data_IF_202516909659
#
_entry.id   IF_202516909659
#
_cell.length_a   1.000
_cell.length_b   1.000
_cell.length_c   1.000
_cell.angle_alpha   90.00
_cell.angle_beta   90.00
_cell.angle_gamma   90.00
#
_symmetry.space_group_name_H-M   'P 1'
#
loop_
_entity.id
_entity.type
_entity.pdbx_description
1 polymer ?
#
# COMPACT_ATOMS: atom_id res chain seq x y z
N UNK A 1 27.31 -5.56 13.33
CA UNK A 1 26.99 -6.16 12.19
C UNK A 1 25.71 -6.22 12.15
N UNK A 2 24.48 -6.32 12.45
CA UNK A 2 22.88 -6.57 11.79
C UNK A 2 23.30 -7.27 10.56
N UNK A 3 22.91 -8.69 10.28
CA UNK A 3 22.67 -9.49 9.42
C UNK A 3 21.09 -8.83 8.99
N UNK A 4 20.56 -8.24 8.28
CA UNK A 4 19.23 -8.44 7.60
C UNK A 4 18.67 -9.07 7.25
N UNK A 5 17.75 -9.63 8.62
CA UNK A 5 16.87 -10.90 8.48
C UNK A 5 16.74 -11.26 7.23
N UNK A 6 16.90 -12.59 6.70
CA UNK A 6 16.48 -12.63 5.15
C UNK A 6 15.09 -13.75 5.60
N UNK A 7 13.95 -12.81 4.97
CA UNK A 7 13.09 -13.70 5.24
C UNK A 7 12.82 -14.86 4.08
N UNK A 8 12.71 -16.07 4.22
CA UNK A 8 12.45 -17.02 3.32
C UNK A 8 11.43 -17.04 2.65
N UNK A 9 11.40 -17.16 0.97
CA UNK A 9 10.50 -16.91 -0.02
C UNK A 9 9.39 -18.16 0.86
N UNK A 10 9.09 -18.90 1.54
CA UNK A 10 8.19 -19.98 2.11
C UNK A 10 7.27 -19.60 3.13
N UNK A 11 7.90 -17.83 3.58
CA UNK A 11 6.40 -17.88 4.50
C UNK A 11 5.67 -17.47 4.20
N UNK A 12 5.60 -16.95 2.58
CA UNK A 12 4.29 -16.91 2.31
C UNK A 12 3.59 -17.97 0.99
N UNK A 13 3.21 -18.78 2.01
CA UNK A 13 2.50 -19.78 1.05
C UNK A 13 1.12 -20.01 1.49
N UNK A 14 0.14 -20.30 1.46
CA UNK A 14 -1.19 -20.51 1.87
C UNK A 14 -2.29 -19.34 1.87
N UNK A 15 -3.41 -19.50 2.95
CA UNK A 15 -4.42 -18.37 2.98
C UNK A 15 -4.62 -17.84 4.09
N UNK A 16 -4.31 -16.32 4.29
CA UNK A 16 -4.23 -15.37 5.78
C UNK A 16 -6.12 -14.84 5.56
N UNK A 17 -6.51 -14.76 7.01
CA UNK A 17 -7.55 -13.70 6.47
C UNK A 17 -7.42 -12.33 6.67
N UNK A 18 -7.95 -11.42 5.59
CA UNK A 18 -8.30 -9.98 5.63
C UNK A 18 -8.65 -9.17 6.79
N UNK A 19 -8.43 -9.19 8.00
CA UNK A 19 -9.46 -8.56 8.76
C UNK A 19 -9.11 -7.10 8.88
N UNK A 20 -8.25 -6.35 8.54
CA UNK A 20 -7.99 -4.59 8.51
C UNK A 20 -8.88 -3.87 7.19
N UNK A 21 -9.63 -4.53 6.40
CA UNK A 21 -10.12 -4.10 5.33
C UNK A 21 -11.85 -4.28 5.25
N UNK A 22 -12.05 -3.46 4.80
CA UNK A 22 -14.23 -3.08 4.41
C UNK A 22 -14.29 -2.79 2.86
N UNK A 23 -15.58 -3.40 2.83
CA UNK A 23 -15.64 -3.10 1.28
C UNK A 23 -16.73 -2.10 1.02
N UNK A 24 -16.86 -1.23 0.63
CA UNK A 24 -17.74 -0.10 0.20
C UNK A 24 -18.12 -0.38 -1.31
N UNK A 25 -19.68 -0.12 -1.51
CA UNK A 25 -20.35 -0.44 -2.55
C UNK A 25 -20.90 0.54 -3.18
N UNK A 26 -20.55 0.78 -4.36
CA UNK A 26 -20.86 1.87 -5.15
C UNK A 26 -21.90 1.36 -6.63
N UNK A 27 -23.04 2.01 -6.21
CA UNK A 27 -23.80 1.10 -7.01
C UNK A 27 -24.61 2.20 -7.95
N UNK A 28 -25.20 1.92 -8.97
CA UNK A 28 -25.96 3.06 -9.88
C UNK A 28 -25.72 3.77 -11.31
N UNK A 29 -26.49 4.23 -12.05
CA UNK A 29 -26.10 4.17 -13.69
C UNK A 29 -25.19 5.32 -13.59
N UNK A 30 -25.01 6.32 -12.55
CA UNK A 30 -23.88 7.21 -12.77
C UNK A 30 -22.60 6.60 -11.93
N UNK A 31 -22.28 5.60 -11.33
CA UNK A 31 -21.28 4.97 -10.48
C UNK A 31 -19.71 4.97 -10.82
N UNK A 32 -20.17 4.79 -12.55
CA UNK A 32 -18.56 4.67 -13.37
C UNK A 32 -17.69 6.40 -13.35
N UNK A 33 -18.93 7.23 -13.63
CA UNK A 33 -18.64 8.20 -14.02
C UNK A 33 -18.63 9.66 -12.62
N UNK A 34 -19.13 8.82 -11.11
CA UNK A 34 -18.97 9.05 -10.09
C UNK A 34 -17.90 9.16 -9.66
N UNK A 35 -17.12 7.76 -9.38
CA UNK A 35 -15.96 7.30 -8.83
C UNK A 35 -14.94 7.87 -9.93
N UNK A 36 -15.03 8.16 -10.96
CA UNK A 36 -14.03 8.28 -12.23
C UNK A 36 -13.53 10.05 -11.72
N UNK A 37 -14.61 10.77 -11.57
CA UNK A 37 -14.34 12.13 -10.91
C UNK A 37 -14.08 12.36 -9.29
N UNK A 38 -14.25 11.47 -8.47
CA UNK A 38 -13.39 11.71 -6.97
C UNK A 38 -12.19 10.98 -7.48
N UNK A 39 -11.80 9.68 -7.70
CA UNK A 39 -10.62 9.37 -7.31
C UNK A 39 -9.25 9.99 -8.61
N UNK A 40 -8.25 9.30 -7.81
CA UNK A 40 -7.24 9.61 -8.83
C UNK A 40 -6.87 8.47 -9.82
N UNK A 41 -7.61 7.46 -10.47
CA UNK A 41 -7.91 6.61 -11.31
C UNK A 41 -8.48 6.75 -12.42
N UNK A 42 -8.49 6.01 -13.39
CA UNK A 42 -9.29 5.82 -15.07
C UNK A 42 -10.15 4.56 -14.25
N UNK A 43 -11.50 5.46 -13.60
CA UNK A 43 -12.26 3.93 -13.54
C UNK A 43 -13.32 3.93 -14.45
N UNK A 44 -13.87 4.95 -15.21
CA UNK A 44 -13.75 4.87 -16.93
C UNK A 44 -13.33 3.25 -17.64
N UNK A 45 -12.42 3.27 -18.12
CA UNK A 45 -11.99 2.63 -18.40
C UNK A 45 -11.26 1.62 -17.74
N UNK A 46 -11.96 1.17 -16.96
CA UNK A 46 -11.86 -0.42 -15.84
C UNK A 46 -12.95 -1.25 -16.67
N UNK A 47 -12.27 -2.29 -17.34
CA UNK A 47 -13.51 -3.73 -17.78
C UNK A 47 -13.85 -4.32 -16.43
N UNK A 48 -15.08 -5.04 -16.51
CA UNK A 48 -16.15 -5.56 -16.02
C UNK A 48 -15.17 -6.58 -15.25
N UNK A 49 -15.52 -6.75 -13.85
CA UNK A 49 -14.23 -8.35 -13.98
C UNK A 49 -12.52 -7.78 -13.59
N UNK A 50 -12.82 -6.60 -14.00
CA UNK A 50 -10.78 -6.21 -13.69
C UNK A 50 -11.45 -5.25 -12.49
N UNK A 51 -9.72 -4.81 -11.40
CA UNK A 51 -9.34 -4.34 -10.69
C UNK A 51 -8.36 -2.94 -10.49
N UNK A 52 -8.65 -2.32 -10.36
CA UNK A 52 -7.63 -1.10 -10.29
C UNK A 52 -7.31 -0.02 -8.92
N UNK A 53 -5.96 -0.50 -8.37
CA UNK A 53 -5.91 0.63 -7.06
C UNK A 53 -5.84 1.98 -7.62
N UNK A 54 -6.59 2.63 -6.55
CA UNK A 54 -7.20 4.06 -6.80
C UNK A 54 -6.42 4.87 -5.30
N UNK A 55 -6.50 6.09 -5.08
CA UNK A 55 -6.65 7.63 -3.81
C UNK A 55 -7.97 7.99 -4.15
N UNK A 56 -8.37 8.51 -2.94
CA UNK A 56 -9.22 9.44 -2.73
C UNK A 56 -8.71 10.07 -2.15
N UNK A 57 -8.28 11.65 -2.47
CA UNK A 57 -7.40 12.92 -2.01
C UNK A 57 -8.53 13.92 -1.65
N UNK A 58 -7.85 15.11 -1.00
CA UNK A 58 -8.63 16.11 -0.73
C UNK A 58 -7.55 17.40 -1.72
N UNK A 59 -8.40 18.63 -2.06
CA UNK A 59 -8.04 19.38 -3.08
C UNK A 59 -6.47 19.93 -2.86
N UNK A 60 -5.51 19.58 -1.80
CA UNK A 60 -4.69 19.82 -1.54
C UNK A 60 -3.83 18.66 -2.54
N UNK A 61 -3.57 17.70 -2.33
CA UNK A 61 -3.43 16.52 -3.38
C UNK A 61 -3.02 15.27 -2.20
N UNK A 62 -4.04 15.59 -1.05
CA UNK A 62 -3.00 14.70 0.25
C UNK A 62 -4.14 14.11 0.01
N UNK A 63 -3.69 12.05 0.14
CA UNK A 63 -4.59 10.91 0.44
C UNK A 63 -5.43 11.02 1.94
N UNK A 64 -6.52 10.78 1.43
CA UNK A 64 -7.66 10.03 2.37
C UNK A 64 -7.70 9.31 2.41
N UNK A 65 -7.57 7.93 1.51
CA UNK A 65 -7.62 6.55 1.40
C UNK A 65 -7.18 6.43 -0.08
N UNK A 66 -6.45 5.20 0.23
CA UNK A 66 -6.20 4.38 -0.38
C UNK A 66 -7.08 2.87 -0.79
N UNK A 67 -7.55 2.45 -2.17
CA UNK A 67 -8.51 1.46 -2.29
C UNK A 67 -8.07 0.79 -3.25
N UNK A 68 -8.29 -0.31 -3.64
CA UNK A 68 -8.54 -1.40 -4.47
C UNK A 68 -10.18 -1.15 -4.54
N UNK A 69 -10.59 -0.75 -6.61
CA UNK A 69 -11.77 -0.81 -7.05
C UNK A 69 -11.78 -1.49 -8.43
N UNK A 70 -12.94 -2.45 -7.64
CA UNK A 70 -13.19 -3.77 -8.35
C UNK A 70 -14.10 -3.31 -9.36
N UNK A 71 -14.44 -3.46 -10.56
CA UNK A 71 -15.90 -3.21 -11.38
C UNK A 71 -16.52 -4.38 -11.19
N UNK A 72 -17.61 -4.75 -10.45
CA UNK A 72 -18.52 -5.99 -10.45
C UNK A 72 -19.57 -5.77 -11.98
N UNK A 73 -19.69 -5.04 -12.13
CA UNK A 73 -21.04 -4.79 -13.87
C UNK A 73 -20.52 -3.24 -14.04
N UNK A 74 -21.95 -2.86 -14.96
CA UNK A 74 -21.70 -1.95 -15.54
C UNK A 74 -21.83 -1.05 -14.53
N UNK A 75 -22.65 -1.07 -13.71
CA UNK A 75 -23.19 -0.15 -12.38
C UNK A 75 -22.58 -0.16 -11.37
N UNK A 76 -21.77 -1.50 -10.77
CA UNK A 76 -21.62 -1.62 -9.62
C UNK A 76 -20.27 -2.00 -9.13
N UNK A 77 -19.18 -1.03 -8.39
CA UNK A 77 -18.31 -1.55 -8.06
C UNK A 77 -18.03 -1.82 -6.72
N UNK A 78 -16.99 -2.21 -6.58
CA UNK A 78 -16.74 -2.74 -4.91
C UNK A 78 -15.38 -1.91 -4.44
N UNK A 79 -14.77 -1.10 -3.41
CA UNK A 79 -13.59 -0.24 -3.38
C UNK A 79 -13.63 -0.97 -1.60
N UNK A 80 -12.08 -1.46 -2.09
CA UNK A 80 -11.74 -2.51 -0.13
C UNK A 80 -10.62 -1.17 0.13
N UNK A 81 -11.17 -0.85 0.83
CA UNK A 81 -10.21 -0.40 1.84
C UNK A 81 -10.17 -0.48 3.00
N UNK A 82 -9.31 0.70 3.89
CA UNK A 82 -8.74 0.29 5.31
C UNK A 82 -10.14 0.65 6.23
N UNK A 83 -10.41 -0.46 7.18
CA UNK A 83 -11.58 -0.90 7.87
C UNK A 83 -11.85 0.53 8.79
N UNK A 84 -10.33 1.20 9.50
CA UNK A 84 -10.25 1.81 9.86
C UNK A 84 -10.72 3.75 9.44
N UNK A 85 -10.84 3.41 8.41
CA UNK A 85 -11.41 4.99 7.14
C UNK A 85 -12.69 4.65 6.48
N UNK A 86 -13.11 3.24 6.61
CA UNK A 86 -14.02 3.19 5.73
C UNK A 86 -15.37 4.11 5.77
N UNK A 87 -15.80 4.10 7.11
CA UNK A 87 -17.66 5.47 7.93
C UNK A 87 -16.87 6.64 7.30
N UNK A 88 -15.46 6.49 7.45
CA UNK A 88 -15.24 8.75 7.14
C UNK A 88 -15.21 8.63 5.12
N UNK A 89 -14.62 7.85 5.00
CA UNK A 89 -14.78 7.77 3.28
C UNK A 89 -16.03 7.52 2.63
N UNK A 90 -16.98 6.76 3.03
CA UNK A 90 -18.26 6.83 2.82
C UNK A 90 -19.25 7.99 3.24
N UNK A 91 -18.98 8.28 4.65
CA UNK A 91 -19.26 9.52 4.32
C UNK A 91 -19.15 11.02 3.44
N UNK A 92 -17.21 10.91 3.53
CA UNK A 92 -16.94 11.52 2.46
C UNK A 92 -17.44 12.23 1.38
N UNK A 93 -17.50 10.82 0.59
CA UNK A 93 -17.84 10.53 -0.70
C UNK A 93 -19.24 10.52 -0.82
N UNK A 94 -20.18 10.33 0.04
CA UNK A 94 -21.74 10.70 -0.35
C UNK A 94 -22.24 11.90 0.26
N UNK A 95 -21.27 13.06 0.68
CA UNK A 95 -21.32 14.55 0.08
C UNK A 95 -20.95 14.99 -1.04
N UNK A 96 -20.25 14.73 -1.89
CA UNK A 96 -20.66 14.02 -3.43
C UNK A 96 -21.52 13.97 -4.33
N UNK A 97 -22.22 12.68 -3.89
CA UNK A 97 -23.39 12.33 -4.56
C UNK A 97 -23.94 13.38 -5.20
N UNK A 98 -24.20 14.45 -4.66
CA UNK A 98 -25.41 15.31 -5.02
C UNK A 98 -26.51 14.67 -5.97
N UNK A 99 -26.39 15.29 -7.47
CA UNK A 99 -27.45 14.93 -8.29
C UNK A 99 -27.36 13.10 -9.17
N UNK A 100 -26.09 12.94 -8.84
CA UNK A 100 -25.62 11.87 -9.28
C UNK A 100 -26.47 10.30 -9.17
N UNK A 101 -26.74 9.71 -9.64
CA UNK A 101 -28.12 8.18 -9.93
C UNK A 101 -26.76 7.32 -9.06
N UNK A 102 -26.26 7.55 -8.08
CA UNK A 102 -25.54 6.78 -6.98
C UNK A 102 -25.99 6.59 -5.88
N UNK A 103 -25.72 5.52 -5.46
CA UNK A 103 -25.87 4.93 -3.79
C UNK A 103 -24.52 4.21 -3.21
N UNK A 104 -23.90 4.84 -2.11
CA UNK A 104 -23.02 4.34 -1.72
C UNK A 104 -23.04 3.44 -0.20
N UNK A 105 -22.83 2.14 0.20
CA UNK A 105 -23.11 1.59 1.24
C UNK A 105 -21.80 0.93 2.04
N UNK A 106 -21.43 0.65 3.13
CA UNK A 106 -21.04 -0.37 3.36
C UNK A 106 -21.03 -1.62 3.55
N UNK A 107 -20.83 -2.81 2.78
CA UNK A 107 -21.19 -3.90 2.44
C UNK A 107 -19.91 -4.86 3.19
N UNK A 108 -19.23 -4.65 3.98
CA UNK A 108 -18.38 -5.67 4.12
C UNK A 108 -18.62 -6.96 5.16
N UNK A 109 -19.78 -6.45 6.17
CA UNK A 109 -20.63 -7.53 6.96
C UNK A 109 -20.81 -8.70 5.50
N UNK A 110 -21.09 -8.49 4.53
CA UNK A 110 -21.21 -9.79 3.02
C UNK A 110 -20.63 -10.75 3.40
N UNK A 111 -19.18 -10.01 3.27
CA UNK A 111 -18.05 -10.70 2.63
C UNK A 111 -17.15 -11.34 3.90
N UNK A 112 -16.73 -12.22 3.45
CA UNK A 112 -14.98 -13.19 4.08
C UNK A 112 -13.80 -12.79 3.47
N UNK A 113 -12.81 -11.81 3.82
CA UNK A 113 -12.09 -11.56 2.95
C UNK A 113 -10.54 -12.63 3.29
N UNK A 114 -10.19 -13.00 2.20
CA UNK A 114 -8.79 -13.93 2.47
C UNK A 114 -7.81 -13.26 1.41
N UNK A 115 -6.98 -13.52 2.06
CA UNK A 115 -5.60 -13.52 0.43
C UNK A 115 -5.01 -14.87 0.80
N UNK A 116 -5.01 -14.94 -0.81
CA UNK A 116 -3.56 -16.20 -1.31
C UNK A 116 -2.69 -15.73 -1.78
N UNK A 117 -1.25 -15.88 -0.40
CA UNK A 117 0.04 -15.84 -1.17
C UNK A 117 0.76 -17.02 -1.88
N UNK A 118 1.98 -16.38 -2.20
CA UNK A 118 2.81 -17.31 -3.00
C UNK A 118 2.11 -19.03 -3.86
N UNK A 119 0.55 -18.45 -4.28
CA UNK A 119 0.28 -19.48 -4.66
C UNK A 119 0.11 -19.94 -6.38
N UNK A 120 0.88 -20.41 -7.22
CA UNK A 120 0.66 -20.36 -8.44
C UNK A 120 -0.67 -20.37 -9.48
N UNK A 121 -1.92 -21.54 -8.37
CA UNK A 121 -2.98 -21.57 -9.18
C UNK A 121 -3.58 -20.38 -9.79
N UNK A 122 -4.15 -20.75 -10.52
CA UNK A 122 -5.35 -19.95 -11.39
C UNK A 122 -6.26 -19.58 -10.93
N UNK A 123 -6.59 -18.76 -9.57
CA UNK A 123 -7.64 -18.99 -8.13
C UNK A 123 -8.34 -18.20 -8.80
N UNK A 124 -8.63 -17.03 -9.64
CA UNK A 124 -9.58 -16.26 -10.58
C UNK A 124 -10.40 -16.88 -11.53
N UNK A 125 -9.89 -18.02 -11.69
CA UNK A 125 -10.93 -19.07 -12.92
C UNK A 125 -12.00 -19.51 -11.78
N UNK A 126 -11.54 -20.41 -10.76
CA UNK A 126 -11.97 -21.17 -9.86
C UNK A 126 -12.99 -20.61 -9.18
N UNK A 127 -12.53 -19.49 -8.65
CA UNK A 127 -13.48 -18.60 -7.71
C UNK A 127 -14.85 -17.92 -8.46
N UNK A 128 -14.40 -17.34 -9.69
CA UNK A 128 -15.67 -17.07 -11.08
C UNK A 128 -16.26 -17.97 -11.67
N UNK A 129 -15.61 -19.04 -11.65
CA UNK A 129 -16.15 -20.04 -12.49
C UNK A 129 -16.90 -21.63 -11.79
N UNK A 130 -16.98 -21.30 -10.50
CA UNK A 130 -17.99 -22.40 -9.70
C UNK A 130 -19.31 -22.03 -10.17
N UNK A 131 -20.01 -23.41 -10.82
CA UNK A 131 -21.03 -23.06 -11.30
C UNK A 131 -22.20 -22.73 -10.09
N UNK A 132 -21.76 -22.67 -9.22
CA UNK A 132 -22.65 -22.44 -7.51
C UNK A 132 -23.13 -21.03 -7.91
N UNK A 133 -24.22 -20.96 -8.75
CA UNK A 133 -24.37 -19.42 -8.89
C UNK A 133 -23.95 -17.88 -8.80
N UNK A 134 -23.44 -17.79 -10.14
CA UNK A 134 -22.31 -16.65 -10.30
C UNK A 134 -22.76 -15.13 -9.68
N UNK A 135 -23.13 -15.19 -8.15
CA UNK A 135 -23.51 -14.15 -7.81
C UNK A 135 -22.41 -13.22 -6.97
N UNK A 136 -21.72 -13.66 -6.58
CA UNK A 136 -21.33 -12.74 -4.76
C UNK A 136 -20.14 -12.77 -4.62
N UNK A 137 -19.03 -13.51 -5.01
CA UNK A 137 -17.36 -13.19 -5.02
C UNK A 137 -16.82 -12.67 -5.61
N UNK A 138 -15.51 -12.02 -5.59
CA UNK A 138 -14.76 -11.20 -6.33
C UNK A 138 -12.86 -11.86 -6.06
N UNK A 139 -12.48 -11.28 -7.11
CA UNK A 139 -10.73 -11.32 -6.74
C UNK A 139 -10.68 -10.34 -6.98
N UNK A 140 -9.15 -9.69 -6.22
CA UNK A 140 -8.23 -8.91 -7.06
C UNK A 140 -6.56 -9.39 -7.28
N UNK A 141 -6.05 -9.11 -7.83
CA UNK A 141 -4.73 -9.77 -8.11
C UNK A 141 -3.71 -8.42 -7.61
N UNK A 142 -2.84 -8.81 -6.37
CA UNK A 142 -2.33 -7.71 -6.18
C UNK A 142 -0.33 -7.62 -6.47
N UNK A 143 -0.16 -6.41 -6.34
CA UNK A 143 1.49 -6.88 -6.59
C UNK A 143 1.97 -7.72 -5.79
N UNK A 144 3.02 -8.43 -6.97
CA UNK A 144 3.46 -9.79 -6.01
C UNK A 144 4.83 -8.81 -4.61
N UNK A 145 4.80 -9.97 -3.50
CA UNK A 145 5.86 -9.65 -2.63
C UNK A 145 6.87 -10.65 -2.34
N UNK A 146 8.15 -10.31 -2.73
CA UNK A 146 9.24 -11.02 -2.36
C UNK A 146 9.10 -12.10 -3.37
N UNK A 147 8.41 -11.67 -4.59
CA UNK A 147 8.56 -12.94 -6.10
C UNK A 147 7.08 -13.61 -5.91
N UNK A 148 6.29 -13.55 -4.99
CA UNK A 148 5.59 -14.15 -4.74
C UNK A 148 4.10 -14.03 -5.12
N UNK A 149 3.22 -14.47 -6.35
CA UNK A 149 2.00 -13.71 -6.42
C UNK A 149 1.07 -13.58 -4.85
N UNK A 150 0.32 -12.63 -4.88
CA UNK A 150 -0.35 -12.33 -3.75
C UNK A 150 -1.95 -12.63 -5.00
N UNK A 151 -3.55 -12.63 -4.30
CA UNK A 151 -4.86 -12.50 -4.50
C UNK A 151 -5.25 -12.54 -3.35
N UNK A 152 -5.81 -10.97 -3.36
CA UNK A 152 -7.38 -10.40 -2.63
C UNK A 152 -8.47 -11.61 -3.43
N UNK A 153 -9.21 -12.62 -2.34
CA UNK A 153 -10.37 -13.04 -2.53
C UNK A 153 -11.67 -12.38 -1.33
N UNK A 154 -12.81 -11.91 -2.05
CA UNK A 154 -13.83 -11.84 -1.29
C UNK A 154 -14.95 -12.53 -2.08
N UNK A 155 -15.56 -13.29 -0.40
CA UNK A 155 -16.42 -14.57 -0.49
C UNK A 155 -17.28 -14.28 0.38
N UNK A 156 -18.81 -14.26 -0.39
CA UNK A 156 -19.93 -14.32 0.57
C UNK A 156 -20.14 -14.61 1.91
N UNK A 157 -20.31 -14.03 2.84
CA UNK A 157 -19.94 -14.24 4.34
C UNK A 157 -20.73 -15.77 4.55
N UNK A 158 -19.66 -16.56 5.13
CA UNK A 158 -19.99 -18.13 5.46
C UNK A 158 -19.86 -19.17 4.51
N UNK A 159 -19.56 -18.66 3.31
CA UNK A 159 -19.62 -19.94 2.17
C UNK A 159 -18.10 -19.88 2.69
N UNK A 160 -18.30 -21.52 1.88
CA UNK A 160 -17.11 -22.53 2.53
C UNK A 160 -16.17 -22.14 1.36
N UNK A 161 -14.67 -22.44 1.61
CA UNK A 161 -13.38 -22.02 0.74
C UNK A 161 -13.72 -23.42 -0.48
N UNK A 162 -13.39 -23.11 -1.60
CA UNK A 162 -13.61 -24.11 -2.69
C UNK A 162 -12.95 -25.30 -2.15
N UNK A 163 -12.93 -26.14 -2.72
CA UNK A 163 -12.35 -27.56 -2.30
C UNK A 163 -11.23 -27.89 -2.40
N UNK A 164 -10.63 -26.88 -3.03
CA UNK A 164 -8.91 -26.67 -4.03
C UNK A 164 -7.94 -25.83 -2.83
N UNK A 165 -8.72 -25.25 -2.28
CA UNK A 165 -8.19 -24.18 -0.71
C UNK A 165 -8.28 -25.36 0.56
N UNK A 166 -8.62 -26.04 0.42
CA UNK A 166 -9.29 -26.79 1.74
C UNK A 166 -7.97 -27.12 2.66
N UNK A 167 -6.97 -27.73 1.95
CA UNK A 167 -5.41 -28.18 2.30
C UNK A 167 -4.64 -27.65 2.24
N UNK A 168 -4.65 -26.56 1.88
CA UNK A 168 -3.44 -24.87 2.04
C UNK A 168 -3.53 -25.00 3.60
N UNK A 169 -2.38 -24.01 3.44
CA UNK A 169 -1.83 -24.03 4.90
C UNK A 169 -2.47 -22.18 5.93
N UNK A 170 -3.24 -22.52 6.32
CA UNK A 170 -3.76 -21.69 7.08
C UNK A 170 -2.75 -20.76 7.62
N UNK A 171 -2.56 -19.44 6.80
CA UNK A 171 -1.82 -18.38 7.43
C UNK A 171 -2.14 -17.35 8.65
N UNK A 172 -1.32 -16.82 9.53
CA UNK A 172 -1.67 -15.66 10.84
C UNK A 172 -1.65 -14.60 9.51
N UNK A 173 -3.42 -14.00 10.36
CA UNK A 173 -3.55 -12.50 9.42
C UNK A 173 -2.51 -11.21 9.40
N UNK A 174 -1.19 -11.17 10.51
CA UNK A 174 -0.14 -10.69 9.95
C UNK A 174 0.31 -11.14 9.31
N UNK A 175 0.16 -12.05 8.50
CA UNK A 175 1.31 -11.72 7.02
C UNK A 175 0.91 -11.78 5.72
N UNK A 176 -0.51 -11.48 6.06
CA UNK A 176 -1.05 -10.28 4.88
C UNK A 176 -0.83 -9.08 5.19
N UNK A 177 -0.57 -8.03 5.95
CA UNK A 177 -0.24 -7.17 6.24
C UNK A 177 1.48 -6.77 6.26
N UNK A 178 2.08 -7.80 6.52
CA UNK A 178 3.65 -8.14 6.02
C UNK A 178 4.02 -8.37 4.58
N UNK A 179 3.08 -9.19 3.90
CA UNK A 179 2.93 -9.09 2.39
C UNK A 179 2.66 -7.96 1.76
N UNK A 180 1.78 -6.34 2.11
CA UNK A 180 1.64 -5.55 1.73
C UNK A 180 3.10 -4.57 1.99
N UNK A 181 3.85 -4.58 3.18
CA UNK A 181 4.87 -3.86 3.05
C UNK A 181 5.53 -4.89 2.37
N UNK A 182 6.02 -6.16 1.85
CA UNK A 182 7.08 -6.38 1.34
C UNK A 182 6.52 -6.39 -0.47
N UNK A 183 5.14 -5.95 -0.93
CA UNK A 183 4.91 -5.54 -2.10
C UNK A 183 5.47 -3.82 -2.34
N UNK A 184 5.56 -3.34 -1.60
CA UNK A 184 5.52 -1.41 -1.16
C UNK A 184 4.30 -0.85 -1.38
N UNK A 185 3.14 -1.52 -0.92
CA UNK A 185 1.92 -0.88 -1.04
C UNK A 185 1.68 -0.09 -0.02
N UNK A 186 1.57 0.77 0.07
CA UNK A 186 0.82 2.06 1.29
C UNK A 186 -0.67 1.92 1.46
N UNK A 187 -1.10 1.28 3.02
CA UNK A 187 -2.64 1.88 2.96
C UNK A 187 -2.10 2.81 3.79
N UNK A 188 -4.01 3.79 3.67
CA UNK A 188 -4.02 4.71 4.03
C UNK A 188 -4.61 4.24 4.99
N UNK A 189 -4.43 4.71 6.80
CA UNK A 189 -5.43 4.53 7.45
C UNK A 189 -5.58 5.51 8.39
N UNK A 190 -5.96 5.67 9.65
CA UNK A 190 -5.82 6.63 10.85
C UNK A 190 -4.95 7.60 10.85
N UNK A 191 -3.68 6.87 11.04
CA UNK A 191 -2.29 7.46 11.46
C UNK A 191 -1.91 8.03 10.34
N UNK A 192 -2.31 7.43 8.65
CA UNK A 192 -1.26 8.55 7.77
C UNK A 192 -2.41 9.56 7.04
N UNK A 193 -3.82 9.19 7.67
CA UNK A 193 -4.67 10.27 6.77
C UNK A 193 -4.59 11.66 6.84
N UNK A 194 -4.02 12.25 5.80
CA UNK A 194 -3.75 13.76 4.88
C UNK A 194 -2.61 13.96 5.15
N UNK A 195 -1.67 13.16 5.41
CA UNK A 195 -0.38 13.61 5.75
C UNK A 195 0.77 13.18 4.78
N UNK A 196 0.17 12.69 3.22
CA UNK A 196 1.04 11.96 2.54
C UNK A 196 0.04 12.36 0.98
N UNK A 197 0.90 13.07 -0.51
CA UNK A 197 0.85 13.34 -1.55
C UNK A 197 0.92 11.29 -2.23
N UNK A 198 0.36 11.76 -3.37
CA UNK A 198 0.72 10.14 -3.66
C UNK A 198 2.26 9.96 -4.20
N UNK A 199 2.92 10.64 -4.46
CA UNK A 199 4.11 10.55 -4.92
C UNK A 199 5.36 9.97 -3.53
N UNK A 200 4.59 10.48 -2.91
CA UNK A 200 5.53 10.91 -1.38
C UNK A 200 5.71 9.17 -0.57
N UNK A 201 4.71 7.81 -1.45
CA UNK A 201 4.09 6.99 -0.80
C UNK A 201 4.41 6.07 -2.10
N UNK A 202 5.41 6.53 -3.07
CA UNK A 202 5.49 5.60 -4.65
C UNK A 202 3.48 5.14 -5.30
N UNK A 203 2.73 6.12 -4.94
CA UNK A 203 2.06 5.70 -5.84
C UNK A 203 1.20 5.49 -6.84
N UNK A 204 2.21 6.37 -7.64
CA UNK A 204 2.10 6.80 -8.64
C UNK A 204 3.25 5.58 -9.78
N UNK A 205 3.98 5.09 -9.07
CA UNK A 205 5.30 4.37 -9.55
C UNK A 205 3.79 2.46 -9.43
N UNK A 206 3.27 2.34 -8.57
CA UNK A 206 2.53 1.46 -8.83
C UNK A 206 1.40 1.41 -9.40
N UNK A 207 0.89 2.84 -10.50
CA UNK A 207 0.00 2.87 -10.89
C UNK A 207 -1.45 3.45 -10.02
N UNK A 208 -1.16 3.40 -9.27
CA UNK A 208 -2.53 4.05 -8.52
C UNK A 208 -3.13 5.60 -8.74
N UNK A 209 -2.01 6.42 -9.77
CA UNK A 209 -2.15 7.50 -10.44
C UNK A 209 -2.42 7.24 -12.05
N UNK A 210 -3.82 8.28 -12.53
CA UNK A 210 -3.51 8.27 -13.86
C UNK A 210 -3.40 9.46 -14.60
N UNK A 211 -2.10 10.06 -14.81
CA UNK A 211 -2.44 10.94 -15.64
C UNK A 211 -2.64 11.89 -16.76
N UNK A 212 -3.48 10.97 -17.20
CA UNK A 212 -4.28 10.86 -18.47
C UNK A 212 -5.78 10.77 -18.62
N UNK A 213 -6.29 10.88 -17.43
CA UNK A 213 -7.85 10.98 -17.34
C UNK A 213 -8.12 12.47 -16.93
N UNK A 214 -9.49 12.59 -16.57
CA UNK A 214 -10.00 13.70 -16.46
C UNK A 214 -9.76 14.28 -14.82
N UNK A 215 -10.38 14.95 -14.61
CA UNK A 215 -9.75 15.98 -13.09
C UNK A 215 -10.61 15.09 -12.13
N UNK A 216 -9.90 15.44 -11.19
CA UNK A 216 -10.24 14.51 -9.91
C UNK A 216 -9.75 15.75 -8.76
N UNK A 217 -10.53 15.78 -7.57
CA UNK A 217 -10.01 16.42 -6.53
C UNK A 217 -8.56 16.60 -6.12
N UNK A 218 -7.93 17.39 -5.79
CA UNK A 218 -6.53 17.32 -5.88
C UNK A 218 -5.13 17.20 -6.66
N UNK A 219 -5.96 17.12 -8.09
CA UNK A 219 -5.11 16.70 -9.38
C UNK A 219 -3.74 17.45 -9.68
N UNK A 220 -4.57 18.92 -9.26
CA UNK A 220 -3.50 19.76 -9.43
C UNK A 220 -2.11 19.46 -9.03
N UNK A 221 -2.10 19.50 -7.96
CA UNK A 221 -0.69 19.56 -6.73
C UNK A 221 -0.21 18.09 -6.97
N UNK A 222 -1.16 16.88 -7.44
CA UNK A 222 -0.35 16.10 -7.70
C UNK A 222 0.40 15.98 -9.26
N UNK A 223 -0.21 16.36 -9.93
CA UNK A 223 0.45 16.65 -11.43
C UNK A 223 1.74 17.51 -10.95
N UNK A 224 1.82 18.23 -10.31
CA UNK A 224 2.80 19.54 -10.37
C UNK A 224 3.74 18.89 -9.53
N UNK A 225 3.69 17.76 -8.89
CA UNK A 225 4.89 16.81 -7.91
C UNK A 225 5.23 16.18 -9.39
N UNK A 226 4.24 15.74 -9.98
CA UNK A 226 5.07 14.82 -10.95
C UNK A 226 5.99 15.51 -12.14
N UNK A 227 5.30 16.88 -12.62
CA UNK A 227 6.04 17.10 -13.75
C UNK A 227 6.63 18.47 -13.74
N UNK A 228 6.55 19.05 -12.88
CA UNK A 228 7.69 19.85 -12.19
C UNK A 228 8.23 20.25 -10.66
N UNK A 229 8.03 19.47 -9.96
CA UNK A 229 8.10 19.74 -8.46
C UNK A 229 9.74 18.09 -8.70
N UNK A 230 10.43 18.71 -8.24
CA UNK A 230 11.18 18.00 -6.92
C UNK A 230 11.06 17.23 -5.92
N UNK A 231 10.86 15.70 -6.43
CA UNK A 231 10.24 15.05 -4.83
C UNK A 231 11.65 14.83 -4.16
N UNK A 232 10.64 15.64 -2.54
CA UNK A 232 11.45 15.32 -1.43
C UNK A 232 11.71 14.49 -0.73
N UNK A 233 10.75 13.79 -0.76
CA UNK A 233 10.33 12.30 0.04
C UNK A 233 9.80 11.34 -0.90
N UNK A 234 10.07 10.11 -0.27
CA UNK A 234 9.95 8.74 -0.79
C UNK A 234 9.57 7.91 0.65
N UNK A 235 8.49 6.92 -0.22
CA UNK A 235 8.37 5.64 1.23
C UNK A 235 9.87 4.79 0.75
N UNK A 236 10.13 3.83 1.45
CA UNK A 236 10.92 2.76 1.91
C UNK A 236 10.59 2.05 2.77
N UNK A 237 10.92 0.46 2.46
CA UNK A 237 10.81 -0.18 3.28
C UNK A 237 12.19 -0.66 4.50
N UNK A 238 11.89 -0.59 5.20
CA UNK A 238 12.48 -0.79 6.54
C UNK A 238 12.43 -1.91 7.63
N UNK A 239 13.03 -2.65 8.15
CA UNK A 239 13.08 -3.76 9.29
C UNK A 239 13.59 -2.83 10.78
N UNK A 240 12.98 -3.08 11.85
CA UNK A 240 13.63 -2.39 13.15
C UNK A 240 13.63 -3.82 14.15
N UNK A 241 14.83 -4.29 14.94
CA UNK A 241 14.34 -5.14 16.54
C UNK A 241 13.26 -4.65 16.97
N UNK A 242 13.38 -2.97 17.22
CA UNK A 242 12.84 -2.51 18.48
C UNK A 242 11.20 -2.00 17.81
N UNK A 243 10.35 -1.98 18.31
CA UNK A 243 8.54 -1.52 18.22
C UNK A 243 8.62 -0.27 17.54
N UNK A 244 8.02 -0.18 16.45
CA UNK A 244 7.39 0.43 15.78
C UNK A 244 6.40 1.09 15.51
N UNK A 245 5.57 2.16 15.44
CA UNK A 245 4.14 2.66 15.49
C UNK A 245 4.14 3.28 14.17
N UNK A 246 3.14 3.13 13.76
CA UNK A 246 2.83 4.03 12.19
C UNK A 246 2.04 5.20 13.07
N UNK A 247 2.60 6.33 12.19
CA UNK A 247 2.68 7.51 12.60
C UNK A 247 3.41 8.14 13.64
N UNK A 248 4.61 7.19 13.74
CA UNK A 248 5.78 7.81 14.22
C UNK A 248 6.77 8.19 13.62
N UNK A 249 7.52 9.44 13.91
CA UNK A 249 8.71 10.43 13.41
C UNK A 249 9.84 9.43 13.76
N UNK A 250 10.26 9.83 12.45
CA UNK A 250 12.45 9.10 12.46
C UNK A 250 13.35 9.59 12.24
N UNK A 251 14.33 9.72 13.22
CA UNK A 251 14.96 11.09 13.25
C UNK A 251 16.86 10.63 12.76
N UNK A 252 17.35 11.23 11.84
CA UNK A 252 18.66 11.03 11.74
C UNK A 252 19.55 11.50 13.15
N UNK A 253 20.62 10.05 13.50
CA UNK A 253 21.47 10.37 14.62
C UNK A 253 22.33 11.25 14.77
N UNK A 254 22.87 12.12 13.81
CA UNK A 254 23.26 13.16 13.19
C UNK A 254 23.17 14.61 13.13
N UNK A 255 21.90 14.54 13.04
CA UNK A 255 20.48 16.08 12.81
C UNK A 255 19.17 15.49 13.13
N UNK A 256 19.07 15.02 14.74
CA UNK A 256 18.00 14.93 15.51
C UNK A 256 16.96 16.48 16.05
N UNK A 257 17.11 17.40 15.13
CA UNK A 257 16.39 18.92 15.51
C UNK A 257 15.18 18.35 14.62
N UNK A 258 15.32 17.95 13.31
CA UNK A 258 13.88 18.01 12.65
C UNK A 258 13.58 15.99 12.44
N UNK A 259 12.57 16.07 12.05
CA UNK A 259 12.24 14.36 11.45
C UNK A 259 12.37 14.01 10.06
N UNK A 260 13.46 13.29 9.90
CA UNK A 260 14.02 13.16 8.59
C UNK A 260 13.20 12.17 7.93
N UNK A 261 11.83 11.45 9.07
CA UNK A 261 10.53 10.72 8.17
C UNK A 261 9.79 10.19 8.69
N UNK A 262 8.97 9.31 8.68
CA UNK A 262 7.74 9.39 9.51
C UNK A 262 6.89 7.89 9.15
N UNK A 263 6.71 7.07 10.15
CA UNK A 263 6.80 5.08 9.45
C UNK A 263 5.09 5.48 8.97
N UNK A 264 4.73 4.84 8.54
CA UNK A 264 3.49 4.68 7.74
C UNK A 264 2.48 3.70 7.59
N UNK A 265 3.09 2.10 8.17
CA UNK A 265 2.40 1.46 8.44
C UNK A 265 3.77 -0.01 8.57
N UNK A 266 3.04 -0.83 9.58
CA UNK A 266 3.86 -1.86 10.47
C UNK A 266 3.59 -3.13 10.07
N UNK A 267 4.37 -3.66 10.08
CA UNK A 267 3.71 -5.32 10.77
C UNK A 267 5.07 -6.27 11.28
N UNK A 268 4.72 -6.51 12.57
CA UNK A 268 5.59 -7.47 13.32
C UNK A 268 5.41 -8.84 12.87
N UNK A 269 6.67 -9.39 12.40
CA UNK A 269 7.12 -10.91 12.23
C UNK A 269 8.41 -11.29 13.04
N UNK A 270 8.60 -12.24 13.25
CA UNK A 270 9.61 -13.11 14.28
C UNK A 270 10.37 -11.99 14.26
N UNK A 271 9.88 -11.44 15.92
CA UNK A 271 10.78 -10.14 16.79
C UNK A 271 11.31 -9.06 15.88
N UNK A 272 10.57 -8.97 14.82
CA UNK A 272 11.19 -7.77 14.07
C UNK A 272 10.13 -6.94 13.48
N UNK A 273 10.00 -5.38 13.64
CA UNK A 273 8.80 -4.56 12.64
C UNK A 273 9.33 -4.34 11.94
N UNK A 274 8.32 -4.59 10.41
CA UNK A 274 8.57 -4.32 9.14
C UNK A 274 7.78 -2.85 8.94
N UNK A 275 8.23 -2.34 8.24
CA UNK A 275 7.56 -1.02 7.96
C UNK A 275 7.79 -0.30 6.76
N UNK A 276 6.41 0.20 6.42
CA UNK A 276 6.75 1.32 5.05
C UNK A 276 6.99 2.63 5.67
N UNK A 277 8.20 3.28 5.34
CA UNK A 277 8.25 4.59 6.25
C UNK A 277 8.50 5.35 5.10
N UNK A 278 7.92 6.73 5.01
CA UNK A 278 8.25 8.30 4.21
C UNK A 278 9.53 8.93 4.85
N UNK A 279 10.50 8.84 4.28
CA UNK A 279 11.86 9.73 4.16
C UNK A 279 11.83 10.83 3.30
N UNK A 280 12.62 12.17 3.72
CA UNK A 280 13.11 13.09 3.14
C UNK A 280 14.54 12.45 2.74
N UNK A 281 14.83 12.50 1.33
CA UNK A 281 15.64 12.42 0.64
C UNK A 281 16.94 13.01 0.95
N UNK A 282 16.31 13.87 1.36
CA UNK A 282 18.20 15.04 1.79
C UNK A 282 18.77 14.74 2.85
N UNK A 283 17.79 13.43 3.46
CA UNK A 283 18.55 13.04 5.08
C UNK A 283 19.31 11.76 4.77
N UNK A 284 18.46 11.07 3.88
CA UNK A 284 18.94 9.75 3.67
C UNK A 284 19.94 9.75 3.33
N UNK A 285 20.72 10.64 2.34
CA UNK A 285 21.66 10.54 1.47
C UNK A 285 23.17 11.20 1.24
N UNK A 286 24.52 11.22 1.80
CA UNK A 286 25.70 11.73 1.22
C UNK A 286 24.87 11.73 -0.58
N UNK A 287 25.73 13.28 -1.03
CA UNK A 287 25.26 13.94 -2.22
C UNK A 287 25.64 12.77 -3.50
N UNK A 288 26.76 11.83 -3.20
CA UNK A 288 27.03 10.96 -4.41
C UNK A 288 25.80 9.74 -4.50
N UNK A 289 24.92 9.66 -2.84
CA UNK A 289 24.15 8.62 -3.24
C UNK A 289 22.84 8.98 -3.79
N UNK A 290 22.37 10.39 -3.79
CA UNK A 290 21.55 11.21 -4.88
C UNK A 290 21.01 10.56 -5.99
N UNK A 291 22.28 10.74 -6.93
CA UNK A 291 22.44 9.67 -8.19
C UNK A 291 21.87 8.66 -8.69
N UNK A 292 22.44 7.55 -7.57
CA UNK A 292 22.10 6.18 -7.59
C UNK A 292 20.48 5.86 -7.16
N UNK A 293 19.81 6.67 -6.76
CA UNK A 293 18.45 6.56 -6.73
C UNK A 293 17.55 6.71 -7.47
N UNK A 294 17.80 8.07 -8.14
CA UNK A 294 16.95 8.64 -8.79
C UNK A 294 17.07 8.26 -10.33
N UNK A 295 18.24 7.03 -11.03
CA UNK A 295 18.34 6.49 -12.00
C UNK A 295 18.92 5.36 -12.23
N UNK A 296 18.00 4.30 -11.55
CA UNK A 296 18.13 3.13 -11.49
C UNK A 296 16.53 2.79 -12.52
N UNK A 297 16.79 3.12 -13.71
CA UNK A 297 15.82 2.50 -14.53
C UNK A 297 16.80 1.60 -15.89
N UNK A 298 18.07 0.87 -14.98
CA UNK A 298 18.79 0.16 -16.02
C UNK A 298 18.65 -1.31 -15.13
N UNK A 299 18.87 -2.51 -15.92
CA UNK A 299 18.60 -3.86 -15.42
C UNK A 299 20.00 -4.00 -14.48
N UNK A 300 19.23 -4.49 -12.86
CA UNK A 300 20.31 -4.84 -12.01
C UNK A 300 21.85 -5.13 -12.11
N UNK A 301 22.38 -3.38 -11.95
CA UNK A 301 24.07 -3.60 -11.58
C UNK A 301 24.21 -3.86 -10.28
N UNK A 302 24.54 -5.12 -10.38
CA UNK A 302 25.14 -5.13 -8.80
C UNK A 302 25.71 -4.45 -8.15
N UNK A 303 24.97 -3.98 -6.55
CA UNK A 303 25.45 -2.67 -6.24
C UNK A 303 27.15 -2.85 -6.18
N UNK A 304 27.71 -2.33 -5.85
CA UNK A 304 29.56 -2.31 -5.50
C UNK A 304 29.64 -2.58 -4.24
N UNK A 305 30.22 -3.19 -3.52
CA UNK A 305 30.91 -3.43 -2.10
C UNK A 305 30.38 -2.43 -1.62
N UNK A 306 31.02 -1.13 -1.94
CA UNK A 306 30.78 0.14 -1.29
C UNK A 306 29.30 1.07 -0.73
N UNK A 307 28.91 0.09 -1.63
CA UNK A 307 27.15 0.88 -1.84
C UNK A 307 26.82 -0.32 -1.07
N UNK A 308 26.91 -1.25 -0.66
CA UNK A 308 26.40 -2.61 -0.12
C UNK A 308 26.58 -2.16 1.64
N UNK A 309 28.05 -1.26 1.42
CA UNK A 309 28.30 -0.68 3.23
C UNK A 309 27.75 0.39 3.41
N UNK A 310 27.47 1.38 2.46
CA UNK A 310 26.52 2.43 2.95
C UNK A 310 25.64 2.34 3.20
N UNK A 311 24.76 1.52 2.43
CA UNK A 311 23.36 0.75 2.80
C UNK A 311 22.91 0.36 4.00
N UNK A 312 23.71 -0.43 4.95
CA UNK A 312 23.59 -1.40 5.56
C UNK A 312 23.59 -0.41 7.67
N UNK A 313 24.02 0.77 7.17
CA UNK A 313 24.17 1.93 8.44
C UNK A 313 22.89 3.13 8.46
N UNK A 314 22.41 3.41 7.96
CA UNK A 314 21.66 4.33 8.77
C UNK A 314 20.63 4.35 9.76
N UNK A 315 21.56 5.30 11.23
CA UNK A 315 21.10 5.06 12.01
C UNK A 315 20.54 6.23 12.60
N UNK A 316 18.78 5.66 12.49
CA UNK A 316 17.76 6.58 12.69
C UNK A 316 17.22 6.26 14.27
N UNK A 317 17.03 7.33 14.57
CA UNK A 317 15.94 7.27 16.03
C UNK A 317 14.73 7.87 15.99
N UNK A 318 13.90 7.31 16.55
CA UNK A 318 12.43 7.61 16.65
C UNK A 318 11.83 8.59 17.70
N UNK A 319 10.97 9.27 17.83
CA UNK A 319 10.46 10.39 19.04
C UNK A 319 10.47 9.95 20.43
N UNK A 320 10.31 8.56 20.26
CA UNK A 320 10.03 8.12 22.00
C UNK A 320 11.30 8.37 22.45
N UNK A 321 12.47 8.08 21.74
CA UNK A 321 13.60 7.43 22.41
C UNK A 321 14.53 9.00 22.23
N UNK A 322 14.24 10.30 21.81
CA UNK A 322 15.08 11.47 21.78
C UNK A 322 15.16 12.21 23.84
N UNK A 323 13.94 11.62 24.44
CA UNK A 323 14.03 12.14 25.57
C UNK A 323 15.06 11.25 26.77
N UNK A 324 15.50 9.93 26.24
CA UNK A 324 16.02 9.05 27.05
C UNK A 324 17.16 8.37 26.29
N UNK A 325 17.66 9.50 25.28
CA UNK A 325 19.50 8.79 25.30
C UNK A 325 20.35 9.41 26.71
N UNK A 326 20.60 8.46 27.14
CA UNK A 326 21.91 7.93 28.16
C UNK A 326 22.68 7.82 27.46
N UNK A 327 23.92 7.91 27.72
CA UNK A 327 25.07 6.93 27.56
C UNK A 327 25.18 5.63 27.60
N UNK A 328 24.20 4.98 28.18
CA UNK A 328 24.30 3.46 28.70
C UNK A 328 23.28 2.49 27.70
N UNK A 329 22.45 3.10 26.61
CA UNK A 329 21.81 2.46 25.90
C UNK A 329 21.82 2.97 24.54
N UNK A 330 22.65 2.10 23.66
CA UNK A 330 22.83 2.59 22.09
C UNK A 330 21.74 2.57 21.34
N UNK A 331 21.33 3.72 20.31
CA UNK A 331 20.25 4.05 19.44
C UNK A 331 20.34 2.24 18.80
N UNK A 332 18.32 2.27 18.80
CA UNK A 332 18.45 1.21 17.69
C UNK A 332 18.54 1.93 16.39
N UNK A 333 18.88 0.66 15.45
CA UNK A 333 19.15 1.06 14.23
C UNK A 333 18.20 0.37 13.06
N UNK A 334 17.31 1.28 11.97
CA UNK A 334 16.84 0.60 11.10
C UNK A 334 17.75 0.12 9.85
N UNK A 335 17.27 -1.17 9.48
CA UNK A 335 17.78 -1.59 8.35
C UNK A 335 16.95 -1.14 6.97
N UNK A 336 17.85 -0.56 5.96
CA UNK A 336 16.77 -0.30 4.59
C UNK A 336 16.65 -1.57 4.00
N UNK A 337 15.29 -2.08 3.14
CA UNK A 337 14.77 -2.95 2.19
C UNK A 337 14.70 -2.57 1.23
N UNK A 338 15.05 -3.53 -0.03
CA UNK A 338 15.20 -2.61 -1.78
C UNK A 338 13.65 -2.75 -2.01
N UNK A 339 12.88 -2.45 -2.52
CA UNK A 339 11.68 -1.80 -3.00
C UNK A 339 11.31 -2.97 -4.03
N UNK A 340 10.13 -3.71 -4.09
CA UNK A 340 9.56 -4.61 -4.96
C UNK A 340 9.74 -4.20 -6.63
N UNK A 341 9.75 -2.65 -7.03
CA UNK A 341 9.20 -2.31 -7.90
C UNK A 341 10.48 -0.84 -8.24
N UNK A 342 10.58 -0.61 -9.67
CA UNK A 342 10.71 0.65 -10.12
C UNK A 342 10.60 1.53 -9.61
N UNK A 343 11.10 2.70 -8.99
CA UNK A 343 10.44 3.88 -9.19
C UNK A 343 9.73 4.52 -10.69
N UNK A 344 8.93 5.48 -11.02
CA UNK A 344 9.23 6.12 -11.97
C UNK A 344 9.38 7.29 -11.79
N UNK A 345 10.21 7.49 -13.16
CA UNK A 345 10.96 8.71 -13.24
C UNK A 345 10.08 10.03 -13.31
N UNK A 346 10.66 10.77 -12.64
CA UNK A 346 10.22 12.25 -12.74
C UNK A 346 10.39 12.81 -14.28
N UNK A 347 9.25 12.69 -14.77
CA UNK A 347 9.55 13.65 -16.16
C UNK A 347 10.09 14.83 -16.79
#
# INVERSE_FOLDING_TARGET
MLTSPTLKHSVFHGLALVERRGVLCCEGADAADFLHNQLSQDIKGLAVGQSRMALFCNAKGRMQASMWVHRKSESQFYLLISQSLLPQTLKRLSMFVLRAKVKLSDVSAHFDLWASLGLDTPLQAEVLSSEVGASYGFSIQLLPALGQKRVLLALPKGQSLPSSFSDLPRLSPQLFELSEIFGGVATIDTASFEHFVPQMLNMESIGAVSFKKGCYPGQEVVARSQFRGTLKRRALLVVSPAELKAGQELFDLNDAREPCGQVVQVAEFESNFWAIACFSLQSLLPKELEFTLLTNTHPIVKPTEAAKEAHSELKLLWSEHLSSISAEHPPEHLALIPLPYALLEDI
#
